data_IF_650055112243
#
_entry.id   IF_650055112243
#
_cell.length_a   1.000
_cell.length_b   1.000
_cell.length_c   1.000
_cell.angle_alpha   90.00
_cell.angle_beta   90.00
_cell.angle_gamma   90.00
#
_symmetry.space_group_name_H-M   'P 1'
#
loop_
_entity.id
_entity.type
_entity.pdbx_description
1 polymer ?
#
# COMPACT_ATOMS: atom_id res chain seq x y z
N UNK A 1 -11.77 22.57 9.82
CA UNK A 1 -12.53 22.08 8.39
C UNK A 1 -11.61 21.80 7.21
N UNK A 2 -9.71 21.75 7.64
CA UNK A 2 -9.50 20.72 7.48
C UNK A 2 -9.55 19.45 8.11
N UNK A 3 -9.61 18.16 7.34
CA UNK A 3 -8.95 17.52 6.23
C UNK A 3 -9.27 16.47 5.71
N UNK A 4 -10.73 16.45 5.01
CA UNK A 4 -11.16 15.14 4.59
C UNK A 4 -10.87 14.68 3.74
N UNK A 5 -8.94 14.83 2.96
CA UNK A 5 -8.29 13.91 2.43
C UNK A 5 -7.35 13.43 3.64
N UNK A 6 -6.69 13.93 4.68
CA UNK A 6 -6.26 13.10 5.58
C UNK A 6 -7.64 12.28 6.52
N UNK A 7 -8.58 12.43 6.41
CA UNK A 7 -9.52 11.55 7.31
C UNK A 7 -9.15 10.35 5.85
N UNK A 8 -9.51 10.82 5.00
CA UNK A 8 -10.01 9.63 4.10
C UNK A 8 -8.22 8.62 4.24
N UNK A 9 -7.26 9.39 3.78
CA UNK A 9 -6.09 8.73 4.07
C UNK A 9 -5.80 7.90 5.73
N UNK A 10 -6.16 8.66 6.64
CA UNK A 10 -6.24 7.98 8.15
C UNK A 10 -6.78 6.45 7.62
N UNK A 11 -8.16 6.64 7.76
CA UNK A 11 -8.47 5.38 7.44
C UNK A 11 -8.64 4.61 6.59
N UNK A 12 -7.67 4.57 5.20
CA UNK A 12 -7.55 4.21 4.68
C UNK A 12 -6.14 3.02 5.29
N UNK A 13 -5.21 3.96 5.43
CA UNK A 13 -4.42 3.25 6.34
C UNK A 13 -4.45 2.16 7.35
N UNK A 14 -5.81 2.67 8.29
CA UNK A 14 -6.20 2.14 9.31
C UNK A 14 -7.22 0.54 9.09
N UNK A 15 -7.51 0.69 8.33
CA UNK A 15 -8.49 -0.14 7.68
C UNK A 15 -7.54 -1.68 6.86
N UNK A 16 -6.40 -0.58 6.52
CA UNK A 16 -5.51 -1.92 5.77
C UNK A 16 -4.74 -2.12 6.12
N UNK A 17 -3.93 -1.46 6.91
CA UNK A 17 -2.81 -2.12 8.24
C UNK A 17 -2.96 -3.18 9.02
N UNK A 18 -3.88 -3.67 9.57
CA UNK A 18 -4.07 -4.86 10.29
C UNK A 18 -4.50 -5.76 9.37
N UNK A 19 -5.13 -5.85 7.97
CA UNK A 19 -5.52 -6.45 7.49
C UNK A 19 -4.48 -6.94 6.73
N UNK A 20 -3.18 -6.64 6.18
CA UNK A 20 -2.25 -6.78 5.79
C UNK A 20 -1.38 -7.94 6.73
N UNK A 21 -1.47 -7.50 8.12
CA UNK A 21 -0.34 -7.79 8.95
C UNK A 21 -1.21 -9.07 9.34
N UNK A 22 -2.16 -9.48 9.32
CA UNK A 22 -3.15 -10.48 9.33
C UNK A 22 -2.78 -11.50 7.71
N UNK A 23 -2.75 -11.10 6.96
CA UNK A 23 -2.57 -11.51 5.75
C UNK A 23 -1.67 -10.82 4.54
N UNK A 24 -0.49 -10.89 4.63
CA UNK A 24 0.07 -10.42 3.52
C UNK A 24 0.05 -10.61 1.87
N UNK A 25 -0.65 -12.01 1.66
CA UNK A 25 -0.77 -12.02 0.47
C UNK A 25 -2.20 -11.18 0.00
N UNK A 26 -2.74 -10.20 0.39
CA UNK A 26 -3.64 -9.76 0.20
C UNK A 26 -3.36 -8.27 -0.66
N UNK A 27 -1.97 -8.49 0.03
CA UNK A 27 -1.43 -6.72 -0.58
C UNK A 27 -1.34 -6.50 -2.16
N UNK A 28 -1.56 -7.49 -2.92
CA UNK A 28 -1.92 -7.53 -4.37
C UNK A 28 -2.70 -6.77 -4.56
N UNK A 29 -3.91 -7.36 -4.57
CA UNK A 29 -5.67 -6.39 -4.23
C UNK A 29 -5.62 -5.12 -3.15
N UNK A 30 -5.22 -4.94 -2.38
CA UNK A 30 -4.68 -3.88 -1.40
C UNK A 30 -3.97 -2.31 -2.20
N UNK A 31 -2.92 -2.99 -2.54
CA UNK A 31 -1.89 -2.45 -3.53
C UNK A 31 -3.24 -1.63 -4.68
N UNK A 32 -3.77 -2.35 -5.03
CA UNK A 32 -4.74 -1.76 -6.72
C UNK A 32 -5.57 -0.30 -5.43
N UNK A 33 -6.40 -0.76 -5.08
CA UNK A 33 -7.43 0.30 -4.48
C UNK A 33 -6.59 1.20 -3.29
N UNK A 34 -5.14 1.23 -3.33
CA UNK A 34 -4.54 2.31 -2.32
C UNK A 34 -3.84 3.46 -3.39
N UNK A 35 -3.23 2.10 -4.70
CA UNK A 35 -2.91 3.27 -5.37
C UNK A 35 -3.84 4.22 -6.12
N UNK A 36 -5.33 3.87 -6.82
CA UNK A 36 -6.77 4.01 -6.90
C UNK A 36 -6.74 5.29 -6.07
N UNK A 37 -6.91 5.14 -4.71
CA UNK A 37 -7.26 6.29 -3.78
C UNK A 37 -6.29 7.32 -4.18
N UNK A 38 -4.74 7.00 -4.36
CA UNK A 38 -3.71 8.50 -4.20
C UNK A 38 -3.82 8.85 -5.49
N UNK A 39 -4.16 8.04 -6.65
CA UNK A 39 -4.54 8.75 -7.90
C UNK A 39 -5.78 10.20 -8.03
N UNK A 40 -6.54 9.19 -7.29
CA UNK A 40 -7.92 10.57 -7.16
C UNK A 40 -7.69 11.50 -6.25
N UNK A 41 -6.94 10.98 -4.86
CA UNK A 41 -7.07 12.07 -4.23
C UNK A 41 -5.78 13.45 -4.68
N UNK A 42 -4.53 12.79 -5.32
CA UNK A 42 -3.60 13.20 -6.21
C UNK A 42 -4.27 14.20 -7.12
N UNK A 43 -5.26 13.92 -7.89
CA UNK A 43 -6.22 14.64 -8.69
C UNK A 43 -6.59 16.06 -8.38
N UNK A 44 -7.45 15.59 -6.74
CA UNK A 44 -7.88 16.66 -6.52
C UNK A 44 -7.31 17.69 -5.31
N UNK A 45 -6.10 17.16 -4.87
CA UNK A 45 -5.01 18.33 -3.92
C UNK A 45 -4.13 17.35 -4.19
N UNK A 46 -3.13 17.77 -5.08
CA UNK A 46 -1.96 17.04 -5.78
C UNK A 46 -0.83 17.90 -3.99
N UNK A 47 -0.70 18.83 -3.84
CA UNK A 47 0.61 19.12 -2.85
C UNK A 47 -0.17 18.98 -1.51
N UNK A 48 -1.32 18.03 -1.06
CA UNK A 48 -1.79 17.45 0.20
C UNK A 48 -1.01 16.87 0.83
N UNK A 49 -0.39 17.09 1.96
CA UNK A 49 0.75 16.40 3.01
C UNK A 49 -0.21 15.11 3.19
N UNK A 50 -1.03 13.98 3.21
CA UNK A 50 -1.35 13.52 3.38
C UNK A 50 -1.51 12.26 2.26
N UNK A 51 -1.01 12.72 1.11
CA UNK A 51 -0.56 12.24 0.00
C UNK A 51 0.87 11.47 0.12
N UNK A 52 1.68 11.87 0.92
CA UNK A 52 3.09 11.56 1.70
C UNK A 52 2.93 10.52 2.33
N UNK A 53 1.95 10.26 3.41
CA UNK A 53 1.51 9.47 4.01
C UNK A 53 0.85 8.19 3.33
N UNK A 54 0.03 7.92 2.76
CA UNK A 54 -0.55 7.24 1.76
C UNK A 54 0.64 6.76 0.82
N UNK A 55 1.73 7.66 0.46
CA UNK A 55 2.49 7.07 -0.59
C UNK A 55 3.58 5.89 0.46
N UNK A 56 4.22 6.26 1.48
CA UNK A 56 4.73 5.77 2.46
C UNK A 56 4.49 4.60 2.81
N UNK A 57 3.40 4.72 3.20
CA UNK A 57 2.25 3.42 4.05
C UNK A 57 2.29 2.26 2.16
N UNK A 58 2.00 2.51 0.88
CA UNK A 58 2.55 2.00 0.44
C UNK A 58 3.55 1.17 0.30
N UNK A 59 4.63 2.17 -0.26
CA UNK A 59 6.00 2.27 -0.26
C UNK A 59 6.82 0.94 0.73
N UNK A 60 6.22 0.45 2.02
CA UNK A 60 6.73 0.27 2.93
C UNK A 60 5.98 -1.39 2.75
N UNK A 61 4.76 -1.51 2.46
CA UNK A 61 4.38 -2.69 1.97
C UNK A 61 4.73 -3.56 0.62
N UNK A 62 4.96 -3.18 -0.02
CA UNK A 62 6.16 -2.94 -1.97
C UNK A 62 7.33 -3.64 -1.21
N UNK A 63 7.82 -3.14 -0.05
CA UNK A 63 9.18 -3.77 0.07
C UNK A 63 8.70 -5.06 1.03
N UNK A 64 7.99 -4.70 1.97
CA UNK A 64 7.62 -6.54 3.06
C UNK A 64 6.98 -7.31 1.76
N UNK A 65 6.20 -7.01 1.09
CA UNK A 65 5.40 -8.32 0.41
C UNK A 65 6.91 -8.82 -0.61
N UNK A 66 7.88 -8.23 -1.37
CA UNK A 66 8.90 -8.27 -1.79
C UNK A 66 9.87 -9.60 -1.40
N UNK A 67 9.86 -8.99 0.54
CA UNK A 67 10.57 -10.07 0.95
C UNK A 67 9.67 -11.46 1.17
N UNK A 68 8.54 -11.45 1.23
CA UNK A 68 7.65 -12.67 1.56
C UNK A 68 7.17 -13.30 0.09
N UNK A 69 7.24 -12.50 -0.93
CA UNK A 69 7.58 -13.35 -1.63
C UNK A 69 8.69 -14.94 -2.11
N UNK A 70 7.98 -15.80 -2.75
CA UNK A 70 8.76 -17.16 -2.55
C UNK A 70 10.14 -16.53 -4.00
N UNK A 71 11.01 -16.85 -3.37
CA UNK A 71 12.29 -16.37 -4.66
C UNK A 71 12.05 -17.60 -6.14
N UNK A 72 11.96 -17.01 -7.13
CA UNK A 72 11.58 -17.92 -8.32
C UNK A 72 12.88 -18.70 -7.92
N UNK A 73 11.98 -20.32 -7.84
CA UNK A 73 12.45 -21.03 -7.79
C UNK A 73 13.87 -21.33 -8.41
N UNK A 74 14.65 -21.43 -7.40
CA UNK A 74 15.90 -22.21 -7.12
C UNK A 74 16.06 -23.75 -7.68
N UNK A 75 15.24 -23.98 -8.24
CA UNK A 75 14.49 -25.48 -9.24
C UNK A 75 15.63 -25.58 -10.26
N UNK A 76 16.63 -25.16 -11.14
CA UNK A 76 17.19 -25.11 -12.06
C UNK A 76 18.95 -25.55 -11.81
N UNK A 77 19.22 -26.19 -11.06
CA UNK A 77 20.41 -27.32 -10.84
C UNK A 77 20.10 -28.08 -10.06
N UNK A 78 19.54 -29.44 -10.43
CA UNK A 78 20.04 -30.74 -9.85
C UNK A 78 21.05 -31.36 -11.04
N UNK A 79 21.84 -31.85 -10.34
CA UNK A 79 23.04 -32.69 -11.35
C UNK A 79 22.48 -33.73 -12.33
#
# INVERSE_FOLDING_TARGET
>A
MSDRINEIVERAIEYTGPLLEASPARWSAARRGLKKIHADLNREAPDHPALSRLRAFIARWERSALRLAPAPHAEAARP
#
